data_IF_018775333166
#
_entry.id   IF_018775333166
#
_cell.length_a   1.000
_cell.length_b   1.000
_cell.length_c   1.000
_cell.angle_alpha   90.00
_cell.angle_beta   90.00
_cell.angle_gamma   90.00
#
_symmetry.space_group_name_H-M   'P 1'
#
loop_
_entity.id
_entity.type
_entity.pdbx_description
1 polymer ?
#
# COMPACT_ATOMS: atom_id res chain seq x y z
N UNK A 1 16.41 -15.94 -30.97
CA UNK A 1 15.50 -15.51 -29.79
C UNK A 1 15.69 -14.80 -28.82
N UNK A 2 17.05 -15.13 -28.03
CA UNK A 2 17.31 -14.79 -26.83
C UNK A 2 18.62 -13.97 -27.07
N UNK A 3 19.34 -14.03 -27.69
CA UNK A 3 20.41 -12.71 -28.22
C UNK A 3 20.00 -11.85 -28.21
N UNK A 4 18.99 -11.16 -29.27
CA UNK A 4 18.63 -9.86 -29.45
C UNK A 4 18.03 -9.12 -28.43
N UNK A 5 17.69 -9.86 -27.14
CA UNK A 5 17.25 -9.48 -25.90
C UNK A 5 18.31 -8.96 -25.36
N UNK A 6 19.51 -9.13 -25.04
CA UNK A 6 20.69 -9.12 -24.72
C UNK A 6 21.16 -8.03 -25.40
N UNK A 7 21.43 -7.65 -26.33
CA UNK A 7 21.29 -6.54 -26.54
C UNK A 7 21.10 -5.01 -26.76
N UNK A 8 19.74 -5.66 -26.70
CA UNK A 8 18.78 -4.07 -25.97
C UNK A 8 18.71 -4.09 -24.51
N UNK A 9 19.98 -4.83 -24.05
CA UNK A 9 20.11 -4.88 -22.73
C UNK A 9 21.02 -3.57 -22.31
N UNK A 10 22.29 -3.79 -23.24
CA UNK A 10 23.46 -3.47 -23.12
C UNK A 10 23.66 -1.41 -23.80
N UNK A 11 22.53 -1.37 -24.70
CA UNK A 11 22.13 -0.35 -25.39
C UNK A 11 21.06 0.28 -25.25
N UNK A 12 20.85 0.48 -23.77
CA UNK A 12 19.87 1.63 -23.29
C UNK A 12 19.85 2.67 -23.26
N UNK A 13 20.16 3.53 -24.20
CA UNK A 13 20.35 4.32 -24.45
C UNK A 13 19.03 5.80 -23.85
N UNK A 14 19.63 6.04 -22.69
CA UNK A 14 19.01 6.62 -22.01
C UNK A 14 17.88 7.77 -22.72
N UNK A 15 16.29 7.97 -22.24
CA UNK A 15 15.47 8.40 -22.66
C UNK A 15 15.98 9.99 -22.41
N UNK A 16 15.70 11.09 -23.01
CA UNK A 16 15.69 12.56 -23.01
C UNK A 16 15.10 12.73 -21.35
N UNK A 17 13.75 11.97 -20.89
CA UNK A 17 13.36 11.83 -19.52
C UNK A 17 13.99 11.27 -18.30
N UNK A 18 14.73 10.25 -18.59
CA UNK A 18 15.67 9.73 -17.54
C UNK A 18 16.83 10.41 -17.47
N UNK A 19 17.36 11.56 -18.41
CA UNK A 19 18.54 12.67 -18.36
C UNK A 19 17.84 13.41 -17.86
N UNK A 20 17.08 14.35 -18.12
CA UNK A 20 16.24 15.43 -17.37
C UNK A 20 15.97 14.67 -15.43
N UNK A 21 15.40 13.29 -15.03
CA UNK A 21 15.01 13.03 -13.87
C UNK A 21 16.84 12.72 -12.92
N UNK A 22 17.51 12.50 -13.84
CA UNK A 22 18.99 12.03 -12.84
C UNK A 22 19.43 13.15 -12.67
N UNK A 23 19.26 14.50 -13.19
CA UNK A 23 19.94 15.92 -13.14
C UNK A 23 19.45 16.32 -12.17
N UNK A 24 17.79 15.88 -12.19
CA UNK A 24 16.83 16.43 -10.30
C UNK A 24 17.73 15.85 -9.78
N UNK A 25 17.72 14.77 -9.99
CA UNK A 25 18.55 13.94 -8.25
C UNK A 25 19.71 14.35 -7.88
N UNK A 26 20.61 14.49 -8.94
CA UNK A 26 21.73 15.13 -8.82
C UNK A 26 21.55 16.51 -7.88
N UNK A 27 21.00 17.23 -8.64
CA UNK A 27 20.46 18.57 -7.62
C UNK A 27 20.37 18.42 -6.35
N UNK A 28 19.67 17.41 -6.01
CA UNK A 28 18.96 17.25 -4.27
C UNK A 28 19.64 16.79 -3.37
N UNK A 29 21.64 16.57 -3.81
CA UNK A 29 22.42 15.66 -2.97
C UNK A 29 23.28 17.13 -2.48
N UNK A 30 23.04 18.16 -2.57
CA UNK A 30 24.01 19.23 -2.04
C UNK A 30 23.31 20.32 -1.10
N UNK A 31 22.21 20.45 -0.72
CA UNK A 31 21.31 21.31 -0.12
C UNK A 31 21.70 20.62 1.17
N UNK A 32 22.53 20.61 2.02
CA UNK A 32 22.61 20.22 3.61
C UNK A 32 23.74 21.50 3.82
N UNK A 33 23.48 23.10 3.45
CA UNK A 33 23.66 24.26 4.23
C UNK A 33 23.25 25.24 4.26
N UNK A 34 22.45 25.07 5.32
CA UNK A 34 23.23 26.04 6.71
C UNK A 34 22.00 26.21 7.74
N UNK A 35 22.32 25.83 9.02
CA UNK A 35 22.15 25.32 10.21
C UNK A 35 22.29 26.92 10.91
N UNK A 36 20.76 27.36 11.22
CA UNK A 36 20.69 28.59 12.17
C UNK A 36 19.68 28.53 13.16
N UNK A 37 19.02 27.37 14.12
CA UNK A 37 17.78 27.58 15.03
C UNK A 37 18.31 27.42 16.39
N UNK A 38 18.65 28.52 17.31
CA UNK A 38 18.65 28.66 17.98
C UNK A 38 18.96 27.20 18.79
N UNK A 39 19.83 27.08 19.84
CA UNK A 39 19.97 26.40 21.40
C UNK A 39 18.89 27.11 22.30
N UNK A 40 18.09 26.33 22.79
CA UNK A 40 17.38 26.58 23.88
C UNK A 40 17.37 25.11 24.85
N UNK A 41 18.26 24.60 26.30
CA UNK A 41 18.15 24.08 27.23
C UNK A 41 17.17 23.52 27.30
N UNK A 42 17.12 22.24 27.71
CA UNK A 42 17.57 21.23 28.51
C UNK A 42 15.97 21.32 29.14
N UNK A 43 15.27 19.72 29.49
CA UNK A 43 14.79 18.90 30.46
C UNK A 43 15.17 17.31 30.63
N UNK A 44 16.35 16.47 30.62
CA UNK A 44 15.78 15.06 31.35
C UNK A 44 14.09 15.00 32.09
N UNK A 45 13.30 14.04 31.42
CA UNK A 45 12.54 13.42 32.84
C UNK A 45 12.18 11.75 32.30
N UNK A 46 13.29 11.49 32.99
CA UNK A 46 12.69 9.99 33.04
C UNK A 46 11.38 9.60 33.77
N UNK A 47 10.69 8.62 33.83
CA UNK A 47 10.07 8.01 34.20
C UNK A 47 8.49 7.54 33.47
N UNK A 48 8.36 6.38 32.54
CA UNK A 48 7.22 6.04 32.75
C UNK A 48 5.92 6.17 32.96
N UNK A 49 5.16 6.70 32.16
CA UNK A 49 3.56 6.51 32.60
C UNK A 49 2.86 6.49 31.14
N UNK A 50 2.05 5.56 30.90
CA UNK A 50 0.94 5.12 30.26
C UNK A 50 0.16 6.53 29.62
N UNK A 51 1.07 7.15 28.86
CA UNK A 51 0.41 8.90 27.74
C UNK A 51 -0.49 7.86 26.97
N UNK A 52 -1.79 7.54 26.95
CA UNK A 52 -2.78 7.66 26.24
C UNK A 52 -3.36 9.02 25.69
N UNK A 53 -2.17 9.07 24.89
CA UNK A 53 -2.50 10.38 24.27
C UNK A 53 -3.58 10.23 22.90
N UNK A 54 -4.41 10.75 23.16
CA UNK A 54 -5.72 10.66 22.65
C UNK A 54 -5.61 11.16 21.06
N UNK A 55 -4.52 11.03 19.98
CA UNK A 55 -4.32 11.22 19.11
C UNK A 55 -6.16 10.98 18.29
N UNK A 56 -6.21 12.69 18.13
CA UNK A 56 -7.26 13.48 17.25
C UNK A 56 -7.43 12.79 16.02
N UNK A 57 -7.94 11.30 15.95
CA UNK A 57 -8.06 10.59 14.66
C UNK A 57 -9.18 10.88 13.46
N UNK A 58 -10.24 11.60 14.38
CA UNK A 58 -10.64 12.65 13.01
C UNK A 58 -10.27 13.23 12.00
N UNK A 59 -9.31 13.61 12.20
CA UNK A 59 -8.81 14.74 10.94
C UNK A 59 -8.15 13.74 10.41
N UNK A 60 -7.47 12.86 10.50
CA UNK A 60 -6.83 11.68 9.67
C UNK A 60 -8.26 10.52 8.64
N UNK A 61 -9.16 9.88 9.58
CA UNK A 61 -9.86 9.32 9.13
C UNK A 61 -10.88 9.78 7.89
N UNK A 62 -10.77 11.39 7.78
CA UNK A 62 -11.40 12.02 6.41
C UNK A 62 -10.01 11.64 5.36
N UNK A 63 -8.83 11.93 5.34
CA UNK A 63 -7.79 11.61 4.21
C UNK A 63 -7.63 10.29 4.22
N UNK A 64 -7.55 9.24 5.14
CA UNK A 64 -7.41 7.80 4.88
C UNK A 64 -8.80 7.19 3.74
N UNK A 65 -10.13 7.62 4.26
CA UNK A 65 -11.02 7.21 3.71
C UNK A 65 -10.96 7.58 2.29
N UNK A 66 -10.86 8.49 1.94
CA UNK A 66 -10.97 9.23 0.83
C UNK A 66 -10.09 8.37 -0.21
N UNK A 67 -8.65 8.44 0.49
CA UNK A 67 -7.39 7.65 -0.42
C UNK A 67 -7.93 6.05 -0.40
N UNK A 68 -8.76 5.30 0.36
CA UNK A 68 -9.28 4.30 0.15
C UNK A 68 -10.50 4.04 -0.86
N UNK A 69 -11.31 5.39 -0.94
CA UNK A 69 -12.22 5.22 -1.63
C UNK A 69 -11.10 5.36 -3.49
N UNK A 70 -10.12 6.20 -3.41
CA UNK A 70 -9.49 6.36 -4.60
C UNK A 70 -8.99 4.66 -4.93
N UNK A 71 -8.17 4.07 -4.33
CA UNK A 71 -8.08 2.98 -4.51
C UNK A 71 -8.96 1.99 -5.17
N UNK A 72 -9.85 1.84 -4.34
CA UNK A 72 -10.45 0.50 -4.30
C UNK A 72 -11.96 0.91 -4.71
N UNK A 73 -12.60 1.94 -4.99
CA UNK A 73 -13.54 2.61 -5.67
C UNK A 73 -14.68 2.79 -4.19
N UNK A 74 -16.07 3.32 -4.61
CA UNK A 74 -17.01 3.32 -3.47
C UNK A 74 -16.82 2.24 -2.68
N UNK A 75 -17.23 2.56 -1.59
CA UNK A 75 -18.13 1.49 -0.58
C UNK A 75 -19.84 0.76 -1.27
N UNK A 76 -20.27 1.56 -1.67
CA UNK A 76 -21.31 1.03 -2.05
C UNK A 76 -21.89 0.09 -3.60
N UNK A 77 -19.99 0.63 -4.43
CA UNK A 77 -19.96 -0.27 -5.58
C UNK A 77 -19.64 -1.75 -4.90
N UNK A 78 -18.92 -1.83 -3.83
CA UNK A 78 -18.32 -3.18 -3.66
C UNK A 78 -19.12 -3.93 -3.01
N UNK A 79 -20.26 -3.67 -2.05
CA UNK A 79 -21.35 -4.29 -1.58
C UNK A 79 -22.46 -4.59 -2.67
N UNK A 80 -22.70 -4.35 -3.71
CA UNK A 80 -23.10 -4.54 -4.82
C UNK A 80 -22.54 -6.24 -5.09
N UNK A 81 -21.27 -5.90 -6.00
CA UNK A 81 -20.68 -7.11 -6.11
C UNK A 81 -20.31 -7.75 -5.76
N UNK A 82 -20.44 -8.06 -3.82
CA UNK A 82 -20.15 -9.14 -2.82
C UNK A 82 -21.60 -9.57 -3.06
N UNK A 83 -22.42 -8.90 -2.49
CA UNK A 83 -24.09 -9.25 -2.85
C UNK A 83 -24.15 -10.67 -3.62
N UNK A 84 -24.28 -10.41 -4.93
CA UNK A 84 -24.15 -10.93 -6.31
C UNK A 84 -23.37 -12.40 -6.19
N UNK A 85 -22.58 -12.69 -5.84
CA UNK A 85 -21.64 -13.49 -5.43
C UNK A 85 -21.46 -14.55 -4.23
N UNK A 86 -22.58 -14.47 -3.48
CA UNK A 86 -22.90 -15.54 -2.15
C UNK A 86 -22.88 -16.62 -2.60
N UNK A 87 -22.35 -17.63 -3.13
CA UNK A 87 -23.37 -18.82 -3.26
C UNK A 87 -23.17 -19.01 -1.98
N UNK A 88 -24.83 -19.50 -1.96
CA UNK A 88 -25.16 -20.06 -0.35
C UNK A 88 -24.51 -21.32 0.07
N UNK A 89 -23.52 -21.32 1.26
CA UNK A 89 -23.32 -22.87 1.29
C UNK A 89 -24.31 -23.64 1.59
N UNK A 90 -23.68 -24.92 0.97
CA UNK A 90 -24.73 -26.19 1.07
C UNK A 90 -24.51 -26.91 2.27
N UNK A 91 -25.82 -27.49 2.82
CA UNK A 91 -25.75 -28.36 4.05
C UNK A 91 -24.88 -29.97 3.73
N UNK A 92 -24.00 -30.43 5.17
CA UNK A 92 -23.63 -31.64 4.75
C UNK A 92 -24.77 -32.51 4.29
N UNK A 93 -26.01 -32.42 4.62
CA UNK A 93 -27.28 -33.73 4.39
C UNK A 93 -27.61 -33.23 3.28
N UNK A 94 -27.57 -31.87 2.22
CA UNK A 94 -27.59 -31.77 1.26
C UNK A 94 -26.80 -32.41 0.43
N UNK A 95 -25.34 -32.30 0.77
CA UNK A 95 -24.38 -32.52 -0.50
C UNK A 95 -24.39 -34.27 -0.40
N UNK A 96 -24.54 -34.44 0.73
CA UNK A 96 -24.50 -36.21 0.66
C UNK A 96 -25.66 -36.80 -0.01
N UNK A 97 -26.96 -36.34 0.35
CA UNK A 97 -28.36 -36.42 -0.37
C UNK A 97 -28.37 -36.48 -2.45
N UNK A 98 -27.17 -35.84 -2.25
CA UNK A 98 -26.83 -34.98 -4.22
C UNK A 98 -26.07 -35.78 -4.51
N UNK A 99 -24.97 -36.22 -3.42
CA UNK A 99 -23.25 -36.99 -4.10
C UNK A 99 -23.63 -39.04 -3.98
N UNK A 100 -23.19 -39.65 -5.02
CA UNK A 100 -23.07 -41.05 -4.55
C UNK A 100 -21.50 -40.92 -4.03
N UNK A 101 -21.91 -42.13 -3.12
CA UNK A 101 -21.20 -42.54 -1.65
C UNK A 101 -19.92 -42.93 -2.66
N UNK A 102 -18.59 -42.83 -2.57
CA UNK A 102 -17.13 -43.16 -3.18
C UNK A 102 -17.24 -44.42 -2.32
N UNK A 103 -16.66 -45.30 -2.96
CA UNK A 103 -16.00 -46.43 -2.80
C UNK A 103 -14.52 -46.13 -1.98
N UNK A 104 -14.48 -46.39 -0.47
CA UNK A 104 -12.93 -46.71 -0.42
C UNK A 104 -12.47 -48.14 -1.15
N UNK A 105 -11.64 -48.23 -1.25
CA UNK A 105 -10.65 -49.61 -1.45
C UNK A 105 -10.20 -49.91 -0.41
#
# INVERSE_FOLDING_TARGET
>A
MSELQALYRINKVLTDSEMVAARQLMQLSDEDNSNSINRKNKKKFDYDEDDDEEYDRSSQDEITSKKIEEIFGKEEDFIVERQARKKRFRSLQSIYKVTKPMKTA
#
